data_IF_732992983202
#
_entry.id   IF_732992983202
#
_cell.length_a   1.000
_cell.length_b   1.000
_cell.length_c   1.000
_cell.angle_alpha   90.00
_cell.angle_beta   90.00
_cell.angle_gamma   90.00
#
_symmetry.space_group_name_H-M   'P 1'
#
loop_
_entity.id
_entity.type
_entity.pdbx_description
1 polymer ?
#
# COMPACT_ATOMS: atom_id res chain seq x y z
N UNK A 1 -14.33 -3.69 14.33
CA UNK A 1 -15.56 -2.86 15.28
C UNK A 1 -14.75 -1.61 16.19
N UNK A 2 -14.95 -0.91 16.47
CA UNK A 2 -14.62 0.14 17.45
C UNK A 2 -16.11 0.61 18.40
N UNK A 3 -15.92 0.04 20.03
CA UNK A 3 -16.92 0.45 20.42
C UNK A 3 -16.78 2.33 20.78
N UNK A 4 -17.70 2.50 21.23
CA UNK A 4 -18.03 4.04 21.19
C UNK A 4 -17.76 4.32 23.25
N UNK A 5 -16.88 4.67 23.96
CA UNK A 5 -16.61 5.39 25.03
C UNK A 5 -16.86 6.64 25.40
N UNK A 6 -17.54 6.40 26.60
CA UNK A 6 -17.52 7.74 26.70
C UNK A 6 -15.70 8.10 28.02
N UNK A 7 -15.18 8.96 27.97
CA UNK A 7 -13.89 8.99 28.67
C UNK A 7 -14.08 10.47 29.39
N UNK A 8 -13.42 10.55 30.40
CA UNK A 8 -12.79 11.94 30.79
C UNK A 8 -11.54 12.36 30.50
N UNK A 9 -11.52 13.75 29.64
CA UNK A 9 -10.74 13.83 28.66
C UNK A 9 -8.97 14.45 29.81
N UNK A 10 -9.78 15.02 31.32
CA UNK A 10 -8.66 14.87 32.24
C UNK A 10 -7.63 14.02 32.70
N UNK A 11 -8.55 12.75 32.50
CA UNK A 11 -8.49 11.94 33.70
C UNK A 11 -8.32 10.48 32.76
N UNK A 12 -7.69 10.35 31.44
CA UNK A 12 -7.93 9.07 30.02
C UNK A 12 -7.54 7.85 31.04
N UNK A 13 -7.76 6.94 31.97
CA UNK A 13 -7.80 6.16 32.77
C UNK A 13 -8.89 4.74 31.89
N UNK A 14 -8.38 3.99 31.12
CA UNK A 14 -9.24 3.05 30.22
C UNK A 14 -10.13 1.98 31.24
N UNK A 15 -9.86 2.16 32.75
CA UNK A 15 -10.96 1.25 33.60
C UNK A 15 -12.38 2.34 34.00
N UNK A 16 -11.55 3.56 33.77
CA UNK A 16 -13.29 4.27 34.15
C UNK A 16 -14.02 4.48 32.98
N UNK A 17 -13.56 3.80 31.79
CA UNK A 17 -14.84 4.13 30.57
C UNK A 17 -15.86 3.59 30.51
N UNK A 18 -17.01 4.22 30.16
CA UNK A 18 -18.55 3.83 30.23
C UNK A 18 -18.50 3.76 28.90
N UNK A 19 -18.59 2.48 28.25
CA UNK A 19 -19.22 1.58 27.10
C UNK A 19 -20.56 2.51 26.81
N UNK A 20 -20.58 3.42 25.92
CA UNK A 20 -21.82 4.18 25.15
C UNK A 20 -22.45 3.08 24.40
N UNK A 21 -22.05 2.34 23.06
CA UNK A 21 -22.29 1.24 22.54
C UNK A 21 -21.07 0.32 22.27
N UNK A 22 -21.55 -0.72 21.95
CA UNK A 22 -20.73 -2.22 21.91
C UNK A 22 -20.71 -2.64 20.52
N UNK A 23 -19.96 -2.36 19.56
CA UNK A 23 -20.20 -2.57 18.28
C UNK A 23 -20.19 -4.05 17.85
N UNK A 24 -18.95 -4.50 18.60
CA UNK A 24 -18.66 -6.08 18.70
C UNK A 24 -20.12 -7.13 19.26
N UNK A 25 -21.10 -6.21 19.99
CA UNK A 25 -22.06 -7.04 20.35
C UNK A 25 -22.94 -7.74 18.98
N UNK A 26 -22.73 -6.80 18.14
CA UNK A 26 -23.98 -7.19 16.40
C UNK A 26 -22.46 -7.99 16.05
N UNK A 27 -21.38 -8.31 15.70
CA UNK A 27 -20.81 -9.12 15.32
C UNK A 27 -20.57 -10.84 16.02
N UNK A 28 -20.48 -11.97 14.79
CA UNK A 28 -20.35 -12.84 15.63
C UNK A 28 -19.24 -13.39 15.53
N UNK A 29 -17.84 -12.31 15.38
CA UNK A 29 -16.51 -12.34 16.02
C UNK A 29 -15.91 -12.03 17.37
N UNK A 30 -15.27 -13.01 17.48
CA UNK A 30 -14.74 -12.62 19.17
C UNK A 30 -13.22 -12.18 18.62
N UNK A 31 -12.17 -11.51 19.91
CA UNK A 31 -10.77 -11.07 19.43
C UNK A 31 -10.03 -12.17 19.19
N UNK A 32 -10.06 -13.39 19.73
CA UNK A 32 -9.52 -14.74 19.49
C UNK A 32 -9.49 -15.27 18.11
N UNK A 33 -10.73 -15.17 17.25
CA UNK A 33 -10.81 -15.18 16.20
C UNK A 33 -10.20 -13.99 15.10
N UNK A 34 -9.48 -13.17 15.54
CA UNK A 34 -8.93 -12.18 14.45
C UNK A 34 -7.18 -12.24 14.74
N UNK A 35 -6.53 -12.41 14.16
CA UNK A 35 -5.03 -12.05 13.58
C UNK A 35 -4.46 -11.17 14.69
N UNK A 36 -3.92 -11.11 15.07
CA UNK A 36 -3.02 -9.90 16.05
C UNK A 36 -2.08 -9.23 15.09
N UNK A 37 -1.86 -7.80 15.32
CA UNK A 37 -0.67 -7.16 14.53
C UNK A 37 1.07 -7.21 15.36
N UNK A 38 1.77 -7.35 14.70
CA UNK A 38 2.87 -7.26 15.64
C UNK A 38 3.82 -5.97 14.63
N UNK A 39 4.23 -5.18 15.55
CA UNK A 39 5.27 -4.10 14.83
C UNK A 39 6.63 -4.71 14.43
N UNK A 40 6.66 -4.45 13.20
CA UNK A 40 7.65 -5.50 12.41
C UNK A 40 8.75 -3.92 11.29
N UNK A 41 9.74 -4.20 11.54
CA UNK A 41 10.76 -3.31 11.83
C UNK A 41 11.78 -3.66 10.85
N UNK A 42 11.92 -3.09 9.38
CA UNK A 42 13.38 -3.40 8.31
C UNK A 42 14.00 -2.10 8.28
N UNK A 43 15.26 -1.56 7.46
CA UNK A 43 16.11 -1.32 7.10
C UNK A 43 15.42 -0.82 5.44
N UNK A 44 15.23 0.41 5.08
CA UNK A 44 15.28 0.77 3.84
C UNK A 44 16.90 0.61 2.92
N UNK A 45 16.67 0.80 1.91
CA UNK A 45 18.21 1.11 0.30
C UNK A 45 18.89 1.82 0.89
N UNK A 46 18.28 3.20 1.76
CA UNK A 46 19.14 4.03 2.80
C UNK A 46 19.44 3.85 4.03
N UNK A 47 19.36 2.83 4.12
CA UNK A 47 19.36 2.26 6.12
C UNK A 47 18.46 3.26 7.00
N UNK A 48 17.31 3.75 6.53
CA UNK A 48 16.43 4.74 7.22
C UNK A 48 15.54 3.38 7.73
N UNK A 49 14.91 3.26 8.95
CA UNK A 49 14.41 2.04 9.97
C UNK A 49 12.94 3.05 8.97
N UNK A 50 12.13 1.62 8.56
CA UNK A 50 10.86 1.55 8.10
C UNK A 50 9.71 0.23 9.17
N UNK A 51 8.40 1.01 9.48
CA UNK A 51 7.55 0.47 9.98
C UNK A 51 6.73 -0.27 9.30
N UNK A 52 5.91 -1.62 9.75
CA UNK A 52 4.76 -2.12 9.17
C UNK A 52 4.14 -2.62 10.71
N UNK A 53 3.01 -2.71 9.86
CA UNK A 53 2.13 -4.13 10.79
C UNK A 53 1.88 -5.18 10.38
N UNK A 54 2.87 -6.75 10.86
CA UNK A 54 2.68 -7.97 10.28
C UNK A 54 1.88 -8.53 10.91
N UNK A 55 0.49 -9.37 10.18
CA UNK A 55 -0.29 -10.39 10.43
C UNK A 55 -0.44 -12.01 10.18
N UNK A 56 0.46 -12.52 10.79
CA UNK A 56 0.79 -13.61 11.07
C UNK A 56 -0.45 -14.46 10.66
N UNK A 57 -0.85 -15.90 9.53
CA UNK A 57 -1.25 -16.78 9.86
C UNK A 57 -1.45 -17.92 10.37
N UNK A 58 -2.42 -18.27 10.81
CA UNK A 58 -2.34 -19.16 11.84
C UNK A 58 -2.18 -20.66 10.71
N UNK A 59 -2.46 -20.61 9.53
CA UNK A 59 -2.13 -21.88 8.51
C UNK A 59 -0.76 -22.19 8.60
N UNK A 60 -0.77 -23.22 9.09
CA UNK A 60 0.73 -24.05 8.45
C UNK A 60 1.04 -24.83 7.55
N UNK A 61 2.07 -24.87 6.99
CA UNK A 61 3.24 -23.86 6.28
C UNK A 61 1.84 -22.71 5.62
N UNK A 62 2.18 -21.34 5.80
CA UNK A 62 1.42 -20.10 5.17
C UNK A 62 1.38 -20.09 3.17
N UNK A 63 0.48 -20.31 2.83
CA UNK A 63 0.04 -20.09 1.46
C UNK A 63 1.21 -19.13 0.93
N UNK A 64 1.35 -18.13 1.26
CA UNK A 64 2.47 -16.82 0.55
C UNK A 64 2.14 -15.65 1.90
N UNK A 65 2.44 -14.54 1.22
CA UNK A 65 2.47 -13.26 1.87
C UNK A 65 1.46 -12.38 0.99
N UNK A 66 1.30 -11.48 1.55
CA UNK A 66 0.89 -9.90 0.83
C UNK A 66 1.17 -9.28 1.90
N UNK A 67 1.65 -7.94 0.55
CA UNK A 67 2.05 -6.25 1.33
C UNK A 67 0.30 -5.68 0.90
N UNK A 68 -0.09 -5.34 1.83
CA UNK A 68 -1.12 -4.70 1.66
C UNK A 68 -0.81 -3.19 2.14
N UNK A 69 -0.83 -2.70 1.21
CA UNK A 69 0.08 -1.40 0.98
C UNK A 69 -1.20 -0.40 0.99
N UNK A 70 -1.19 0.78 2.20
CA UNK A 70 -1.84 1.78 2.01
C UNK A 70 -2.04 3.02 0.74
N UNK A 71 -3.42 3.66 0.86
CA UNK A 71 -3.58 4.91 -0.10
C UNK A 71 -2.55 5.92 0.50
N UNK A 72 -3.00 7.57 -0.56
CA UNK A 72 -2.61 8.62 0.07
C UNK A 72 -1.98 9.08 -0.68
N UNK A 73 -0.64 9.43 -0.75
CA UNK A 73 0.17 8.43 0.47
C UNK A 73 0.69 9.25 2.25
N UNK A 74 -0.42 10.03 2.01
CA UNK A 74 -0.26 11.28 3.59
C UNK A 74 -1.18 10.89 4.38
N UNK A 75 -1.09 9.32 4.52
CA UNK A 75 -2.00 8.46 5.63
C UNK A 75 -0.89 7.45 6.34
N UNK A 76 -1.94 6.31 7.29
CA UNK A 76 -0.91 5.51 7.29
C UNK A 76 -1.91 4.11 7.72
N UNK A 77 -1.17 3.06 8.49
CA UNK A 77 -1.69 1.78 8.84
C UNK A 77 -1.53 1.94 10.42
N UNK A 78 -2.40 1.82 11.06
CA UNK A 78 -2.50 1.31 12.53
C UNK A 78 -3.05 0.73 12.68
N UNK A 79 -2.75 -0.32 13.87
CA UNK A 79 -2.76 -1.30 14.82
C UNK A 79 -4.42 -1.48 15.50
N UNK A 80 -5.37 -1.26 13.95
CA UNK A 80 -6.94 -1.73 14.10
C UNK A 80 -7.33 -2.64 13.20
N UNK A 81 -8.46 -3.18 13.33
CA UNK A 81 -8.85 -4.31 12.76
C UNK A 81 -9.79 -4.22 11.10
N UNK A 82 -8.65 -4.05 10.27
CA UNK A 82 -8.76 -4.12 9.07
C UNK A 82 -9.34 -5.30 8.49
N UNK A 83 -10.46 -5.30 8.16
CA UNK A 83 -11.43 -6.53 7.15
C UNK A 83 -10.42 -7.51 6.18
N UNK A 84 -9.85 -6.75 5.43
CA UNK A 84 -9.30 -7.29 4.30
C UNK A 84 -8.33 -7.77 4.80
N UNK A 85 -7.53 -7.45 5.64
CA UNK A 85 -5.70 -7.68 6.20
C UNK A 85 -6.41 -8.77 6.92
N UNK A 86 -7.54 -8.69 7.74
CA UNK A 86 -7.84 -10.57 8.71
C UNK A 86 -8.64 -11.56 7.59
N UNK A 87 -9.16 -10.81 6.75
CA UNK A 87 -9.79 -12.07 5.40
C UNK A 87 -8.58 -12.90 4.99
N UNK A 88 -7.48 -12.02 4.58
CA UNK A 88 -6.44 -12.52 3.93
C UNK A 88 -5.31 -13.67 5.10
N UNK A 89 -5.46 -13.02 6.31
CA UNK A 89 -4.62 -14.14 7.49
C UNK A 89 -5.82 -14.94 7.54
N UNK A 90 -6.79 -15.00 8.14
CA UNK A 90 -7.86 -16.07 7.82
C UNK A 90 -7.60 -17.07 6.97
N UNK A 91 -7.45 -16.61 5.69
CA UNK A 91 -7.39 -18.02 4.29
C UNK A 91 -5.98 -18.06 3.87
N UNK A 92 -4.98 -17.92 4.67
CA UNK A 92 -3.68 -18.73 4.85
C UNK A 92 -2.96 -18.18 4.45
N UNK A 93 -2.92 -16.35 4.29
CA UNK A 93 -1.84 -15.47 3.88
C UNK A 93 -1.00 -15.00 5.22
N UNK A 94 0.11 -14.64 5.29
CA UNK A 94 0.59 -13.55 6.15
C UNK A 94 0.81 -12.29 5.19
N UNK A 95 0.39 -11.17 6.59
CA UNK A 95 0.41 -9.66 5.86
C UNK A 95 0.86 -8.77 6.14
N UNK A 96 1.62 -8.32 5.53
CA UNK A 96 2.32 -6.70 5.79
C UNK A 96 2.11 -5.88 5.38
N UNK A 97 1.40 -5.09 6.26
CA UNK A 97 0.77 -3.28 6.42
C UNK A 97 2.14 -1.97 6.53
N UNK A 98 2.66 -2.00 5.39
CA UNK A 98 3.93 -1.01 5.27
C UNK A 98 3.48 0.78 5.61
N UNK A 99 4.02 1.20 6.45
CA UNK A 99 4.02 2.47 6.58
C UNK A 99 5.10 3.07 5.89
N UNK A 100 5.11 3.26 4.71
CA UNK A 100 6.80 3.65 3.99
C UNK A 100 6.96 5.11 3.95
N UNK A 101 7.72 5.71 3.75
CA UNK A 101 8.45 7.39 3.95
C UNK A 101 7.16 8.23 3.33
N UNK A 102 6.77 9.77 3.78
CA UNK A 102 5.41 9.85 3.41
C UNK A 102 4.27 9.56 4.40
N UNK A 103 4.28 8.31 5.15
CA UNK A 103 2.98 8.12 6.41
C UNK A 103 3.06 9.01 7.52
N UNK A 104 1.77 9.32 7.76
CA UNK A 104 1.84 10.24 8.60
C UNK A 104 1.96 9.84 10.11
N UNK A 105 1.65 9.98 11.21
CA UNK A 105 1.72 9.49 12.63
C UNK A 105 3.12 9.08 12.79
N UNK A 106 4.10 9.62 12.19
CA UNK A 106 5.58 9.74 12.54
C UNK A 106 5.97 11.18 12.74
N UNK A 107 7.30 11.42 12.72
CA UNK A 107 7.61 12.73 12.49
C UNK A 107 7.41 13.64 10.69
N UNK A 108 7.51 14.93 10.92
CA UNK A 108 7.11 15.46 10.04
C UNK A 108 8.06 15.36 9.46
N UNK A 109 9.11 15.25 9.27
CA UNK A 109 10.51 15.28 8.88
C UNK A 109 10.00 13.62 8.09
N UNK A 110 9.73 12.43 8.25
CA UNK A 110 9.58 11.64 8.06
C UNK A 110 8.45 11.26 7.16
N UNK A 111 7.46 12.03 6.88
CA UNK A 111 5.81 12.90 6.00
C UNK A 111 6.63 13.09 5.06
N UNK A 112 7.48 14.17 5.22
CA UNK A 112 7.84 15.18 3.94
C UNK A 112 9.07 14.59 3.33
N UNK A 113 9.55 13.61 3.89
CA UNK A 113 10.86 13.15 3.42
C UNK A 113 10.37 12.04 1.63
N UNK A 114 9.06 11.96 1.53
CA UNK A 114 8.71 11.67 0.29
C UNK A 114 8.86 12.45 -0.90
N UNK A 115 8.53 13.85 -0.86
CA UNK A 115 9.07 14.57 -1.99
C UNK A 115 10.03 15.06 -2.16
N UNK A 116 11.35 14.52 -1.37
CA UNK A 116 12.76 14.43 -2.09
C UNK A 116 12.65 13.97 -3.21
N UNK A 117 12.71 12.99 -3.67
CA UNK A 117 12.52 12.31 -4.39
C UNK A 117 11.06 12.53 -5.57
N UNK A 118 10.27 12.46 -4.80
CA UNK A 118 8.79 12.55 -5.79
C UNK A 118 8.31 10.99 -5.35
N UNK A 119 7.12 11.01 -6.29
CA UNK A 119 6.47 9.46 -6.39
C UNK A 119 7.61 8.68 -6.84
N UNK A 120 7.33 7.66 -6.78
CA UNK A 120 8.10 6.43 -7.65
C UNK A 120 9.62 6.48 -7.40
N UNK A 121 10.38 7.05 -5.94
CA UNK A 121 10.99 7.34 -5.27
C UNK A 121 11.99 6.38 -4.23
N UNK A 122 12.58 6.60 -3.19
CA UNK A 122 12.88 5.66 -2.12
C UNK A 122 11.59 4.89 -1.49
N UNK A 123 10.29 5.79 -1.24
CA UNK A 123 8.97 5.00 -0.32
C UNK A 123 8.67 3.78 -1.53
N UNK A 124 9.21 3.62 -2.44
CA UNK A 124 8.79 2.54 -3.52
C UNK A 124 10.21 1.22 -2.87
N UNK A 125 11.07 1.85 -2.80
CA UNK A 125 12.36 1.16 -1.95
C UNK A 125 11.68 0.30 -0.52
N UNK A 126 11.26 1.69 0.24
CA UNK A 126 10.70 1.13 1.57
C UNK A 126 9.64 0.17 1.37
N UNK A 127 8.74 -0.42 0.77
CA UNK A 127 7.66 -1.16 0.42
C UNK A 127 8.93 -2.47 -0.13
N UNK A 128 10.05 -2.36 -1.29
CA UNK A 128 10.68 -3.33 -1.48
C UNK A 128 10.93 -4.12 -0.48
N UNK A 129 11.99 -3.29 0.26
CA UNK A 129 12.80 -3.90 1.05
C UNK A 129 12.07 -4.79 2.98
N UNK A 130 10.48 -4.43 2.74
CA UNK A 130 9.81 -5.07 3.17
C UNK A 130 9.08 -6.49 2.69
N UNK A 131 9.17 -6.73 1.33
CA UNK A 131 9.13 -7.96 1.04
C UNK A 131 10.23 -8.57 1.20
N UNK A 132 11.72 -8.49 0.88
CA UNK A 132 12.76 -8.43 1.49
C UNK A 132 13.19 -9.23 2.87
N UNK A 133 12.63 -8.41 4.02
CA UNK A 133 12.94 -8.19 4.79
C UNK A 133 11.99 -9.57 5.53
N UNK A 134 11.03 -9.67 5.05
CA UNK A 134 10.22 -11.20 5.05
C UNK A 134 11.22 -12.10 4.88
N UNK A 135 11.34 -12.42 3.71
CA UNK A 135 12.23 -12.94 3.20
C UNK A 135 13.60 -13.44 3.97
N UNK A 136 14.46 -12.76 3.99
CA UNK A 136 15.53 -12.54 5.36
C UNK A 136 15.44 -13.52 6.40
N UNK A 137 14.14 -13.07 7.10
CA UNK A 137 13.22 -13.52 8.09
C UNK A 137 12.73 -15.00 8.37
N UNK A 138 13.01 -15.91 7.06
CA UNK A 138 12.32 -16.44 7.05
C UNK A 138 10.84 -16.76 7.13
N UNK A 139 10.09 -15.57 7.09
CA UNK A 139 8.34 -15.38 6.96
C UNK A 139 7.82 -15.70 5.52
N UNK A 140 8.29 -15.33 4.99
CA UNK A 140 8.53 -15.31 3.28
C UNK A 140 8.78 -16.37 2.69
N UNK A 141 8.24 -16.90 1.92
CA UNK A 141 9.57 -17.77 0.87
C UNK A 141 9.37 -17.07 -0.79
N UNK A 142 10.76 -16.53 -1.17
CA UNK A 142 10.99 -16.30 -2.50
C UNK A 142 10.17 -16.36 -3.31
N UNK A 143 9.51 -15.69 -4.40
CA UNK A 143 8.26 -16.23 -5.34
C UNK A 143 6.91 -15.95 -4.44
N UNK A 144 6.62 -16.04 -4.16
CA UNK A 144 5.29 -16.32 -2.69
C UNK A 144 4.95 -14.81 -2.27
N UNK A 145 5.11 -13.98 -2.56
CA UNK A 145 5.00 -12.72 -2.13
C UNK A 145 4.00 -11.80 -3.12
N UNK A 146 2.89 -11.29 -2.84
CA UNK A 146 1.93 -10.55 -3.50
C UNK A 146 1.90 -9.42 -3.31
N UNK A 147 1.54 -8.48 -3.83
CA UNK A 147 1.37 -6.69 -3.24
C UNK A 147 -0.07 -6.48 -4.02
N UNK A 148 -0.97 -5.51 -2.85
CA UNK A 148 -2.06 -5.35 -3.41
C UNK A 148 -2.29 -3.72 -2.56
N UNK A 149 -3.51 -2.85 -2.75
CA UNK A 149 -3.31 -1.92 -2.12
C UNK A 149 -4.53 -0.82 -3.08
N UNK A 150 -4.88 -0.11 -2.71
CA UNK A 150 -6.25 1.40 -3.57
C UNK A 150 -5.73 2.24 -3.49
N UNK A 151 -5.83 3.18 -4.74
CA UNK A 151 -5.57 4.42 -5.08
C UNK A 151 -3.94 4.61 -5.00
N UNK A 152 -3.17 5.30 -3.85
CA UNK A 152 -1.89 4.79 -4.04
C UNK A 152 -1.34 3.86 -3.61
N UNK A 153 -1.75 2.90 -2.78
CA UNK A 153 -1.27 1.43 -2.85
C UNK A 153 -1.30 0.71 -4.19
N UNK A 154 -2.27 0.75 -4.68
CA UNK A 154 -2.52 0.89 -6.11
C UNK A 154 -1.61 0.94 -7.36
N UNK A 155 -0.79 1.97 -7.22
CA UNK A 155 0.16 3.00 -7.95
C UNK A 155 1.26 2.22 -7.05
N UNK A 156 1.45 2.25 -5.78
CA UNK A 156 2.74 0.68 -5.58
C UNK A 156 2.55 -0.33 -5.82
N UNK A 157 1.53 -0.91 -6.04
CA UNK A 157 1.28 -2.60 -6.52
C UNK A 157 2.09 -2.71 -7.99
N UNK A 158 1.46 -1.42 -8.74
CA UNK A 158 1.98 -1.27 -10.45
C UNK A 158 3.48 -1.12 -10.41
N UNK A 159 3.75 -0.25 -9.11
CA UNK A 159 5.40 -0.02 -9.33
C UNK A 159 6.39 -1.43 -8.85
N UNK A 160 5.57 -2.09 -7.74
CA UNK A 160 6.65 -2.96 -7.27
C UNK A 160 6.42 -4.03 -8.28
N UNK A 161 5.49 -4.40 -9.25
CA UNK A 161 5.22 -5.25 -10.24
C UNK A 161 6.29 -4.80 -11.68
N UNK A 162 6.62 -3.71 -11.43
CA UNK A 162 6.99 -3.56 -12.87
C UNK A 162 8.80 -3.31 -12.17
N UNK A 163 9.11 -2.91 -11.19
CA UNK A 163 10.84 -2.56 -10.52
C UNK A 163 11.11 -3.39 -9.94
N UNK A 164 10.84 -4.22 -9.08
CA UNK A 164 10.74 -5.53 -8.31
C UNK A 164 11.44 -6.47 -8.91
N UNK A 165 12.09 -7.05 -8.15
CA UNK A 165 12.74 -8.75 -8.81
C UNK A 165 11.39 -9.56 -8.31
N UNK A 166 10.85 -10.12 -9.62
CA UNK A 166 9.98 -11.22 -9.04
C UNK A 166 9.97 -12.70 -8.09
N UNK A 167 11.39 -12.62 -7.73
CA UNK A 167 11.56 -13.10 -6.34
C UNK A 167 11.39 -12.62 -4.70
N UNK A 168 11.13 -11.24 -5.25
CA UNK A 168 10.51 -10.56 -4.03
C UNK A 168 8.97 -10.48 -4.39
N UNK A 169 8.66 -9.81 -5.40
CA UNK A 169 7.42 -9.65 -5.54
C UNK A 169 6.72 -10.23 -6.94
N UNK A 170 5.69 -11.56 -6.72
CA UNK A 170 5.99 -12.59 -7.54
C UNK A 170 4.36 -12.28 -8.33
N UNK A 171 3.07 -11.53 -7.69
CA UNK A 171 1.94 -10.73 -7.90
C UNK A 171 2.02 -9.68 -7.43
N UNK A 172 0.67 -9.25 -8.54
CA UNK A 172 0.23 -7.71 -7.87
C UNK A 172 -1.35 -8.00 -8.46
N UNK A 173 -2.03 -6.99 -7.11
CA UNK A 173 -3.44 -7.02 -7.30
C UNK A 173 -3.73 -5.24 -7.21
N UNK A 174 -3.15 -4.47 -8.18
CA UNK A 174 -3.34 -3.27 -7.98
C UNK A 174 -5.12 -2.66 -8.05
N UNK A 175 -5.61 -1.89 -7.13
CA UNK A 175 -6.94 -1.33 -6.94
C UNK A 175 -6.83 0.01 -7.34
N UNK A 176 -7.52 0.52 -8.50
CA UNK A 176 -7.68 1.90 -8.55
C UNK A 176 -6.28 2.65 -8.56
N UNK A 177 -5.26 1.98 -9.17
CA UNK A 177 -4.05 2.16 -9.32
C UNK A 177 -3.46 3.06 -10.48
N UNK A 178 -2.75 4.75 -9.70
CA UNK A 178 -2.30 5.23 -11.18
C UNK A 178 -0.90 4.15 -12.01
N UNK A 179 -1.25 4.50 -13.23
CA UNK A 179 -0.48 3.77 -14.02
C UNK A 179 0.26 5.09 -15.03
N UNK A 180 -0.03 5.33 -15.43
CA UNK A 180 0.77 6.88 -16.06
C UNK A 180 0.68 8.23 -15.30
N UNK A 181 0.87 8.69 -14.64
CA UNK A 181 0.88 9.96 -13.73
C UNK A 181 0.95 11.08 -14.56
N UNK A 182 1.13 11.67 -16.24
CA UNK A 182 0.87 12.51 -16.58
C UNK A 182 -0.97 12.28 -16.84
N UNK A 183 -1.04 10.98 -18.27
CA UNK A 183 -2.28 10.64 -17.45
C UNK A 183 -3.61 10.85 -16.37
N UNK A 184 -3.08 10.18 -15.83
CA UNK A 184 -3.94 10.70 -13.79
C UNK A 184 -3.66 11.99 -13.50
N UNK A 185 -2.83 12.95 -13.84
CA UNK A 185 -2.64 14.36 -13.52
C UNK A 185 -3.63 14.66 -14.59
N UNK A 186 -3.89 14.87 -16.13
CA UNK A 186 -5.06 15.40 -16.63
C UNK A 186 -6.28 14.74 -16.45
N UNK A 187 -6.84 13.96 -15.97
CA UNK A 187 -7.64 13.20 -16.24
C UNK A 187 -8.60 13.29 -14.52
N UNK A 188 -7.85 13.22 -13.70
CA UNK A 188 -8.41 13.30 -12.05
C UNK A 188 -8.79 14.50 -11.86
N UNK A 189 -9.53 14.62 -10.92
CA UNK A 189 -10.31 15.83 -10.33
C UNK A 189 -9.33 16.71 -10.07
N UNK A 190 -9.41 18.20 -11.16
CA UNK A 190 -8.69 19.29 -10.91
C UNK A 190 -8.39 19.72 -9.43
N UNK A 191 -8.94 19.47 -8.32
CA UNK A 191 -8.74 20.26 -7.11
C UNK A 191 -7.36 18.77 -6.48
N UNK A 192 -7.31 17.80 -6.81
CA UNK A 192 -6.06 16.98 -6.74
C UNK A 192 -4.35 16.96 -7.25
N UNK A 193 -4.79 17.75 -8.53
CA UNK A 193 -3.85 17.98 -9.13
C UNK A 193 -2.18 18.71 -8.05
N UNK A 194 -2.93 20.13 -7.45
CA UNK A 194 -2.15 20.58 -6.84
C UNK A 194 -1.05 19.39 -5.60
N UNK A 195 -2.04 18.73 -4.98
CA UNK A 195 -1.07 17.39 -4.40
C UNK A 195 -0.27 17.27 -5.69
N UNK A 196 -0.46 16.75 -6.66
CA UNK A 196 0.63 16.29 -7.25
C UNK A 196 1.45 16.52 -7.78
N UNK A 197 1.53 18.60 -7.81
CA UNK A 197 2.24 19.14 -8.53
C UNK A 197 3.45 19.17 -7.02
N UNK A 198 3.05 19.14 -5.80
CA UNK A 198 3.66 19.30 -4.45
C UNK A 198 4.44 17.94 -4.21
N UNK A 199 3.98 16.97 -4.49
CA UNK A 199 4.44 15.46 -4.42
C UNK A 199 5.56 15.39 -5.20
N UNK A 200 5.50 15.73 -6.63
CA UNK A 200 6.55 15.87 -7.87
C UNK A 200 6.97 16.99 -7.92
N UNK A 201 7.21 17.73 -7.33
CA UNK A 201 8.04 19.16 -7.34
C UNK A 201 7.39 19.67 -8.67
N UNK A 202 6.64 20.21 -9.18
CA UNK A 202 5.96 20.49 -10.26
C UNK A 202 5.19 20.05 -11.25
N UNK A 203 4.56 20.41 -12.17
CA UNK A 203 3.79 20.22 -13.14
C UNK A 203 4.28 18.98 -14.41
N UNK A 204 3.33 18.26 -14.96
CA UNK A 204 3.87 17.54 -15.78
C UNK A 204 4.94 18.22 -17.07
N UNK A 205 4.87 19.39 -17.71
CA UNK A 205 5.56 20.07 -18.08
C UNK A 205 6.45 20.95 -17.62
N UNK A 206 6.64 21.07 -16.42
CA UNK A 206 7.81 21.60 -15.49
C UNK A 206 8.97 20.61 -15.26
N UNK A 207 8.64 19.49 -14.79
CA UNK A 207 9.26 17.96 -14.68
C UNK A 207 8.88 16.48 -15.44
N UNK A 208 9.10 16.97 -16.52
CA UNK A 208 8.42 15.76 -17.12
C UNK A 208 9.07 14.13 -17.19
N UNK A 209 10.44 14.44 -16.97
CA UNK A 209 11.31 13.36 -16.73
C UNK A 209 10.74 12.29 -15.65
N UNK A 210 10.49 13.30 -14.28
CA UNK A 210 9.70 12.88 -12.78
C UNK A 210 8.92 12.10 -13.59
N UNK A 211 7.73 12.52 -13.65
CA UNK A 211 6.43 12.21 -13.87
C UNK A 211 6.76 10.58 -14.86
N UNK A 212 7.69 10.70 -16.30
CA UNK A 212 7.96 9.77 -17.06
C UNK A 212 8.89 8.38 -16.32
N UNK A 213 9.41 8.86 -15.05
CA UNK A 213 10.36 7.98 -14.55
C UNK A 213 9.66 7.35 -13.44
N UNK A 214 8.24 7.57 -12.99
CA UNK A 214 7.81 7.57 -11.95
C UNK A 214 6.32 6.65 -12.34
N UNK A 215 5.58 6.30 -13.91
CA UNK A 215 4.58 6.17 -14.24
C UNK A 215 5.25 4.42 -14.70
N UNK A 216 5.08 3.64 -13.97
CA UNK A 216 4.29 2.12 -14.25
C UNK A 216 4.62 1.39 -15.57
N UNK A 217 3.49 2.29 -16.47
CA UNK A 217 3.21 1.88 -17.45
C UNK A 217 4.25 2.02 -18.63
N UNK A 218 5.70 2.64 -18.30
CA UNK A 218 6.86 3.03 -19.46
C UNK A 218 7.61 1.15 -18.58
N UNK A 219 7.22 0.36 -18.02
CA UNK A 219 8.25 -0.31 -17.33
C UNK A 219 7.08 -1.66 -17.18
N UNK A 220 6.25 -2.01 -18.22
CA UNK A 220 5.55 -2.92 -18.15
C UNK A 220 6.28 -3.82 -19.03
N UNK A 221 6.65 -4.16 -19.74
CA UNK A 221 7.81 -5.04 -20.38
C UNK A 221 8.59 -5.88 -19.20
N UNK A 222 8.42 -5.25 -17.93
CA UNK A 222 9.60 -6.24 -17.13
C UNK A 222 8.66 -7.21 -16.30
N UNK A 223 7.75 -7.18 -16.28
CA UNK A 223 6.62 -7.81 -15.53
C UNK A 223 6.78 -9.42 -15.73
N UNK A 224 7.55 -9.99 -14.54
CA UNK A 224 7.44 -11.84 -14.98
C UNK A 224 6.81 -11.78 -13.85
N UNK A 225 5.22 -11.54 -12.90
CA UNK A 225 4.83 -12.21 -12.32
C UNK A 225 3.62 -11.98 -12.58
N UNK A 226 2.85 -12.47 -11.93
CA UNK A 226 1.59 -12.85 -12.19
C UNK A 226 0.66 -11.14 -11.69
N UNK A 227 -0.67 -10.60 -13.01
CA UNK A 227 -0.97 -9.69 -12.20
C UNK A 227 -2.66 -9.82 -12.45
N UNK A 228 -3.22 -9.07 -11.71
CA UNK A 228 -4.89 -9.08 -11.74
C UNK A 228 -5.05 -7.03 -11.70
N UNK A 229 -5.73 -7.31 -11.95
CA UNK A 229 -6.45 -5.39 -12.34
C UNK A 229 -7.65 -4.89 -11.97
N UNK A 230 -7.83 -4.23 -10.92
CA UNK A 230 -9.46 -3.85 -10.58
C UNK A 230 -9.62 -2.30 -10.63
N UNK A 231 -10.48 -2.34 -11.40
CA UNK A 231 -10.62 -0.66 -11.42
C UNK A 231 -12.48 -0.36 -11.30
N UNK A 232 -12.41 0.87 -10.78
CA UNK A 232 -13.78 1.25 -10.68
C UNK A 232 -14.16 2.15 -12.50
N UNK A 233 -15.42 2.03 -12.69
CA UNK A 233 -15.59 2.37 -14.20
C UNK A 233 -15.57 3.90 -13.79
N UNK A 234 -16.37 4.46 -12.93
CA UNK A 234 -16.96 5.61 -11.76
C UNK A 234 -15.77 6.45 -11.16
N UNK A 235 -14.69 5.95 -11.02
CA UNK A 235 -13.47 6.61 -10.21
C UNK A 235 -13.05 8.05 -10.73
N UNK A 236 -13.44 9.06 -10.06
CA UNK A 236 -13.29 10.42 -10.48
C UNK A 236 -11.59 10.74 -9.61
N UNK A 237 -10.90 9.72 -8.85
CA UNK A 237 -9.80 10.19 -9.13
C UNK A 237 -9.07 9.62 -9.56
N UNK A 238 -8.65 8.43 -9.47
CA UNK A 238 -7.55 7.63 -10.37
C UNK A 238 -8.53 6.89 -11.46
N UNK A 239 -8.93 7.35 -12.46
CA UNK A 239 -9.70 7.60 -14.02
C UNK A 239 -9.77 6.39 -14.75
N UNK A 240 -10.29 5.24 -15.20
CA UNK A 240 -10.14 4.48 -16.38
C UNK A 240 -9.84 4.52 -16.99
N UNK A 241 -8.99 6.23 -17.62
CA UNK A 241 -7.84 6.17 -18.57
C UNK A 241 -6.65 5.86 -18.05
N UNK A 242 -6.30 5.63 -16.86
CA UNK A 242 -5.11 4.96 -16.47
C UNK A 242 -4.96 3.46 -16.91
N UNK A 243 -6.05 2.34 -17.01
CA UNK A 243 -6.07 1.40 -16.84
C UNK A 243 -6.30 1.18 -18.58
N UNK A 244 -7.04 2.15 -19.44
CA UNK A 244 -6.88 1.62 -20.70
C UNK A 244 -5.40 2.23 -21.37
N UNK A 245 -4.54 3.03 -20.87
CA UNK A 245 -3.57 3.31 -21.46
C UNK A 245 -2.33 2.47 -20.94
N UNK A 246 -2.32 2.03 -19.27
CA UNK A 246 -1.76 0.67 -19.29
C UNK A 246 -1.55 -0.80 -20.27
N UNK A 247 -3.49 -1.15 -20.51
CA UNK A 247 -3.94 -1.73 -21.18
C UNK A 247 -3.27 -1.84 -22.79
N UNK A 248 -3.26 -1.13 -23.26
CA UNK A 248 -2.74 -0.74 -24.47
C UNK A 248 -0.95 -0.82 -24.27
N UNK A 249 -0.22 -0.77 -23.11
CA UNK A 249 1.24 -0.69 -23.35
C UNK A 249 1.60 -2.33 -22.80
N UNK A 250 0.48 -2.94 -22.63
CA UNK A 250 0.90 -4.77 -21.47
C UNK A 250 0.69 -5.52 -22.97
N UNK A 251 -0.84 -5.22 -23.77
CA UNK A 251 -0.62 -5.83 -24.98
C UNK A 251 0.20 -5.67 -26.33
N UNK A 252 1.09 -4.40 -26.22
CA UNK A 252 2.07 -3.99 -27.18
C UNK A 252 3.52 -4.95 -26.56
N UNK A 253 3.39 -4.63 -25.37
CA UNK A 253 4.50 -5.78 -24.58
C UNK A 253 4.42 -7.49 -24.85
N UNK A 254 3.15 -7.68 -25.03
CA UNK A 254 2.62 -9.34 -24.73
C UNK A 254 3.17 -9.91 -23.52
N UNK A 255 2.65 -9.08 -22.61
CA UNK A 255 1.95 -9.26 -20.93
C UNK A 255 0.96 -9.76 -20.89
N UNK A 256 0.21 -10.77 -20.68
CA UNK A 256 -0.60 -11.61 -20.05
C UNK A 256 -1.60 -11.50 -18.78
#
# INVERSE_FOLDING_TARGET
>A
PTDLVLCDPFHPDPETYITVARVWDYVKLTREDLTQAEDFRWKSVDGREIQGWLYRTQTVPARGTILYVHGGPTAHASDTVQPEVQYYAAHGFNVLVPNYRGSTGFTFEFQESIKIDGWGGREQDDVAHGAKALIDAGIALPGKIGVTGTSYGGYTSWHQITHTPVEWIAAAAPVCGMTDLVVDYETTRPDLRPYSEEMMGGRPDQVPEKYQQASPVNFVANIKGRLMIVQGLNDPNVTPDNVRTVQTALDAAGVE
#
